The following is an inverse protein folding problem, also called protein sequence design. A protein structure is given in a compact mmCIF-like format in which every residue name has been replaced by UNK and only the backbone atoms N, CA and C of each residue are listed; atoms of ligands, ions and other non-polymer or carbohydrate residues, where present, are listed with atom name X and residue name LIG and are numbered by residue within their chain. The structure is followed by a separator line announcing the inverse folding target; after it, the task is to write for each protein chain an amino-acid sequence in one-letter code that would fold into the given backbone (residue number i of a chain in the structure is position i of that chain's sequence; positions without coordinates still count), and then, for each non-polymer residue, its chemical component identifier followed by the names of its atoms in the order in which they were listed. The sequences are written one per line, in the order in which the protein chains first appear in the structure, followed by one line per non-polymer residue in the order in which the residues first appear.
data_IF_076111766590
#
_entry.id   IF_076111766590
#
_cell.length_a   1.000
_cell.length_b   1.000
_cell.length_c   1.000
_cell.angle_alpha   90.00
_cell.angle_beta   90.00
_cell.angle_gamma   90.00
#
_symmetry.space_group_name_H-M   'P 1'
#
loop_
_entity.id
_entity.type
_entity.pdbx_description
1 polymer ?
#
# COMPACT_ATOMS: atom_id res chain seq x y z
N UNK A 1 72.01 -0.73 -76.32
CA UNK A 1 73.65 -1.74 -76.88
C UNK A 1 73.06 -2.86 -77.48
N UNK A 2 72.72 -2.65 -78.83
CA UNK A 2 74.00 -3.34 -79.19
C UNK A 2 73.43 -5.19 -79.41
N UNK A 3 73.27 -5.79 -80.81
CA UNK A 3 74.48 -6.38 -81.31
C UNK A 3 75.08 -7.07 -80.67
N UNK A 4 74.42 -8.44 -81.32
CA UNK A 4 74.33 -9.12 -82.97
C UNK A 4 75.11 -10.25 -82.81
N UNK A 5 74.61 -11.19 -83.94
CA UNK A 5 74.78 -11.92 -84.60
C UNK A 5 76.18 -13.27 -84.23
N UNK A 6 76.31 -14.71 -84.93
CA UNK A 6 75.79 -14.68 -85.75
C UNK A 6 76.02 -16.26 -85.54
N UNK A 7 75.15 -17.27 -86.67
CA UNK A 7 76.25 -17.86 -88.08
C UNK A 7 77.01 -19.05 -87.81
N UNK A 8 76.57 -19.90 -88.78
CA UNK A 8 77.30 -20.97 -89.27
C UNK A 8 76.59 -21.62 -90.48
N UNK A 9 76.42 -22.11 -91.51
CA UNK A 9 77.20 -21.36 -92.44
C UNK A 9 76.49 -22.11 -94.31
N UNK A 10 76.48 -20.80 -95.34
CA UNK A 10 77.06 -21.01 -96.16
C UNK A 10 77.09 -21.67 -97.49
N UNK A 11 77.14 -21.66 -98.80
CA UNK A 11 77.51 -20.62 -99.57
C UNK A 11 76.64 -20.64 -101.18
N UNK A 12 77.09 -19.56 -102.17
CA UNK A 12 76.95 -19.24 -103.74
C UNK A 12 75.70 -18.90 -103.69
N UNK A 13 75.32 -17.24 -103.83
CA UNK A 13 75.77 -16.44 -104.48
C UNK A 13 76.40 -16.67 -106.15
N UNK A 14 75.56 -16.15 -107.03
CA UNK A 14 75.85 -15.26 -107.81
C UNK A 14 74.20 -14.75 -109.01
N UNK A 15 74.20 -13.43 -108.91
CA UNK A 15 73.61 -12.29 -109.99
C UNK A 15 72.64 -12.23 -110.35
N UNK A 16 71.93 -11.13 -109.92
CA UNK A 16 71.50 -10.26 -110.79
C UNK A 16 71.96 -9.66 -112.09
N UNK A 17 70.72 -9.83 -113.29
CA UNK A 17 71.07 -8.91 -114.27
C UNK A 17 71.42 -9.80 -115.65
N UNK A 18 70.74 -9.80 -116.64
CA UNK A 18 70.67 -8.70 -117.74
C UNK A 18 70.35 -8.55 -119.03
N UNK A 19 69.70 -7.10 -119.98
CA UNK A 19 69.99 -6.79 -120.67
C UNK A 19 68.31 -7.07 -121.78
N UNK A 20 67.86 -6.27 -121.61
CA UNK A 20 67.01 -5.61 -122.93
C UNK A 20 68.00 -4.61 -123.82
N UNK A 21 67.95 -5.16 -125.19
CA UNK A 21 69.03 -4.36 -126.27
C UNK A 21 70.34 -5.39 -126.48
N UNK A 22 69.93 -6.23 -128.08
CA UNK A 22 69.49 -5.64 -128.92
C UNK A 22 70.20 -6.34 -130.37
N UNK A 23 68.95 -6.37 -131.42
CA UNK A 23 69.05 -6.67 -132.56
C UNK A 23 70.22 -8.19 -133.19
N UNK A 24 69.43 -8.97 -134.31
CA UNK A 24 68.76 -8.54 -135.35
C UNK A 24 68.33 -9.59 -136.00
N UNK A 25 67.11 -8.75 -136.67
CA UNK A 25 66.32 -9.38 -138.08
C UNK A 25 65.93 -10.45 -138.18
N UNK A 26 64.69 -10.61 -138.41
CA UNK A 26 63.72 -11.31 -139.56
C UNK A 26 64.13 -10.88 -140.92
N UNK A 27 63.71 -11.53 -141.48
CA UNK A 27 63.62 -11.09 -143.53
C UNK A 27 64.50 -10.33 -143.72
N UNK A 28 65.53 -10.85 -144.97
CA UNK A 28 65.31 -10.46 -146.28
C UNK A 28 66.52 -11.49 -147.27
N UNK A 29 65.73 -11.76 -148.36
CA UNK A 29 66.42 -12.98 -149.07
C UNK A 29 67.46 -11.58 -149.90
N UNK A 30 68.47 -11.91 -150.79
CA UNK A 30 69.13 -11.05 -151.44
C UNK A 30 70.59 -11.86 -151.91
N UNK A 31 70.78 -12.64 -152.66
CA UNK A 31 72.04 -13.17 -153.48
C UNK A 31 73.43 -12.98 -153.21
N UNK A 32 73.83 -14.39 -153.19
CA UNK A 32 75.32 -14.35 -153.21
C UNK A 32 75.37 -15.01 -154.62
N UNK A 33 75.79 -15.01 -156.05
CA UNK A 33 76.88 -15.27 -156.42
C UNK A 33 77.32 -16.43 -156.17
N UNK A 34 77.96 -17.51 -156.20
CA UNK A 34 78.71 -17.75 -157.06
C UNK A 34 78.59 -19.23 -158.17
N UNK A 35 79.14 -18.78 -159.30
CA UNK A 35 79.24 -19.53 -160.30
C UNK A 35 79.22 -21.04 -159.80
N UNK A 36 77.62 -22.26 -160.42
CA UNK A 36 78.33 -23.11 -161.09
C UNK A 36 78.13 -24.71 -160.27
N UNK A 37 77.12 -25.27 -160.09
CA UNK A 37 76.63 -26.79 -160.97
C UNK A 37 77.01 -27.74 -159.94
N UNK A 38 75.90 -28.63 -159.58
CA UNK A 38 75.02 -29.81 -159.12
C UNK A 38 75.17 -30.74 -158.31
N UNK A 39 73.83 -31.07 -157.44
CA UNK A 39 73.79 -32.27 -157.26
C UNK A 39 74.44 -33.19 -155.81
N UNK A 40 73.50 -33.20 -155.02
CA UNK A 40 73.17 -34.08 -153.50
C UNK A 40 71.40 -33.85 -152.97
N UNK A 41 70.63 -35.13 -152.97
CA UNK A 41 69.39 -35.22 -152.45
C UNK A 41 68.71 -36.41 -151.57
N UNK A 42 70.11 -36.91 -150.71
CA UNK A 42 69.42 -38.11 -150.01
C UNK A 42 69.45 -37.84 -148.23
N UNK A 43 70.12 -37.19 -147.59
CA UNK A 43 70.49 -36.83 -146.63
C UNK A 43 69.36 -36.24 -145.33
N UNK A 44 68.19 -35.68 -146.05
CA UNK A 44 66.85 -35.04 -145.93
C UNK A 44 65.72 -35.77 -144.68
N UNK A 45 65.73 -37.11 -145.18
CA UNK A 45 64.80 -37.28 -144.17
C UNK A 45 64.78 -38.21 -142.80
N UNK A 46 66.37 -37.95 -141.88
CA UNK A 46 66.41 -38.75 -140.54
C UNK A 46 66.19 -37.47 -139.75
N UNK A 47 66.29 -36.19 -139.89
CA UNK A 47 66.45 -34.72 -139.44
C UNK A 47 64.73 -34.15 -139.20
N UNK A 48 64.04 -35.14 -139.81
CA UNK A 48 62.65 -34.56 -140.30
C UNK A 48 61.65 -35.16 -139.31
N UNK A 49 62.42 -36.58 -138.97
CA UNK A 49 62.09 -38.02 -138.24
C UNK A 49 61.87 -36.99 -136.66
N UNK A 50 63.32 -37.05 -136.14
CA UNK A 50 63.85 -36.72 -135.09
C UNK A 50 63.11 -35.65 -134.00
N UNK A 51 62.85 -34.27 -135.10
CA UNK A 51 62.16 -33.56 -135.01
C UNK A 51 60.56 -33.21 -134.97
N UNK A 52 60.39 -33.87 -135.44
CA UNK A 52 58.53 -34.90 -135.63
C UNK A 52 58.46 -35.38 -134.03
N UNK A 53 59.50 -35.99 -133.89
CA UNK A 53 59.45 -36.54 -132.31
C UNK A 53 59.78 -35.43 -130.52
N UNK A 54 60.39 -34.57 -131.44
CA UNK A 54 60.35 -33.56 -130.61
C UNK A 54 59.41 -33.20 -130.42
N UNK A 55 58.62 -32.21 -131.39
CA UNK A 55 57.33 -31.65 -131.64
C UNK A 55 56.18 -32.49 -131.20
N UNK A 56 56.50 -33.69 -130.83
CA UNK A 56 55.19 -34.50 -130.43
C UNK A 56 55.42 -34.83 -128.75
N UNK A 57 56.39 -35.16 -128.35
CA UNK A 57 56.75 -34.54 -127.02
C UNK A 57 56.22 -33.11 -126.16
N UNK A 58 56.93 -32.29 -127.45
CA UNK A 58 56.44 -31.14 -126.81
C UNK A 58 54.98 -30.62 -126.54
N UNK A 59 54.35 -31.56 -127.37
CA UNK A 59 52.72 -31.44 -127.52
C UNK A 59 52.11 -32.28 -126.56
N UNK A 60 52.69 -33.61 -126.31
CA UNK A 60 52.71 -34.29 -125.32
C UNK A 60 52.54 -33.69 -123.92
N UNK A 61 54.20 -32.95 -123.68
CA UNK A 61 53.99 -32.26 -122.66
C UNK A 61 52.98 -31.12 -122.06
N UNK A 62 52.99 -30.48 -123.61
CA UNK A 62 51.55 -28.87 -123.29
C UNK A 62 50.48 -29.86 -123.17
N UNK A 63 50.19 -30.91 -124.01
CA UNK A 63 48.24 -31.55 -123.27
C UNK A 63 49.09 -31.92 -121.74
N UNK A 64 50.06 -32.38 -121.07
CA UNK A 64 49.86 -32.86 -119.74
C UNK A 64 49.43 -32.02 -118.90
N UNK A 65 50.27 -30.28 -119.26
CA UNK A 65 50.60 -28.99 -118.61
C UNK A 65 49.00 -28.67 -118.45
N UNK A 66 48.06 -28.42 -119.45
CA UNK A 66 47.10 -28.33 -120.04
C UNK A 66 45.99 -29.07 -119.38
N UNK A 67 45.99 -30.09 -119.53
CA UNK A 67 45.39 -31.31 -118.12
C UNK A 67 45.44 -31.00 -116.87
N UNK A 68 46.76 -30.60 -116.23
CA UNK A 68 46.98 -30.50 -114.89
C UNK A 68 46.47 -28.99 -114.49
N UNK A 69 47.10 -28.03 -115.74
CA UNK A 69 46.01 -26.50 -115.05
C UNK A 69 44.50 -26.81 -115.08
N UNK A 70 44.06 -27.43 -116.20
CA UNK A 70 42.59 -27.86 -115.86
C UNK A 70 42.18 -28.52 -114.42
N UNK A 71 42.33 -29.36 -114.24
CA UNK A 71 42.58 -30.05 -112.75
C UNK A 71 43.04 -29.60 -111.59
N UNK A 72 43.96 -28.43 -111.61
CA UNK A 72 44.22 -27.31 -110.38
C UNK A 72 43.01 -26.26 -110.77
N UNK A 73 42.67 -26.25 -111.98
CA UNK A 73 41.62 -25.07 -111.84
C UNK A 73 39.96 -25.49 -111.56
N UNK A 74 39.78 -26.94 -111.78
CA UNK A 74 38.48 -27.43 -111.20
C UNK A 74 38.87 -27.84 -109.99
N UNK A 75 40.38 -27.71 -108.88
CA UNK A 75 40.65 -28.10 -107.33
C UNK A 75 39.93 -27.25 -107.05
N UNK A 76 40.79 -25.88 -107.25
CA UNK A 76 40.46 -24.43 -107.02
C UNK A 76 39.13 -23.68 -107.06
N UNK A 77 38.17 -24.07 -107.85
CA UNK A 77 36.77 -23.74 -107.89
C UNK A 77 36.44 -25.09 -106.64
N UNK A 78 36.42 -25.91 -106.40
CA UNK A 78 35.94 -26.81 -105.42
C UNK A 78 36.25 -26.13 -103.94
N UNK A 79 37.51 -25.77 -103.69
CA UNK A 79 38.19 -25.44 -102.63
C UNK A 79 37.10 -23.91 -102.50
N UNK A 80 36.97 -23.15 -103.63
CA UNK A 80 36.50 -21.63 -103.25
C UNK A 80 35.15 -22.05 -102.61
N UNK A 81 34.38 -22.79 -103.29
CA UNK A 81 32.89 -23.22 -102.85
C UNK A 81 32.90 -23.80 -101.75
N UNK A 82 34.24 -24.55 -101.52
CA UNK A 82 34.01 -24.83 -99.82
C UNK A 82 34.88 -23.31 -98.89
N UNK A 83 35.24 -22.96 -98.97
CA UNK A 83 35.21 -21.49 -98.40
C UNK A 83 33.87 -20.91 -98.47
N UNK A 84 33.37 -21.03 -99.61
CA UNK A 84 32.21 -20.10 -99.54
C UNK A 84 31.09 -20.45 -98.33
N UNK A 85 31.28 -21.87 -98.14
CA UNK A 85 30.33 -22.99 -97.47
C UNK A 85 30.61 -22.49 -95.31
N UNK A 86 32.01 -22.52 -95.68
CA UNK A 86 32.53 -21.78 -94.28
C UNK A 86 32.53 -20.29 -94.04
N UNK A 87 32.70 -19.55 -94.66
CA UNK A 87 32.45 -18.01 -94.78
C UNK A 87 30.90 -17.55 -94.07
N UNK A 88 30.16 -18.36 -94.97
CA UNK A 88 28.46 -18.67 -94.50
C UNK A 88 28.19 -19.13 -93.39
N UNK A 89 29.04 -20.15 -92.81
CA UNK A 89 28.82 -20.67 -91.55
C UNK A 89 29.36 -19.73 -90.46
N UNK A 90 30.34 -19.04 -90.67
CA UNK A 90 31.10 -17.94 -89.68
C UNK A 90 30.14 -16.79 -89.76
N UNK A 91 29.43 -16.76 -90.40
CA UNK A 91 28.96 -15.56 -90.87
C UNK A 91 27.08 -15.84 -90.05
N UNK A 92 26.19 -17.17 -89.88
CA UNK A 92 25.26 -17.35 -88.85
C UNK A 92 25.75 -17.28 -87.30
N UNK A 93 27.33 -17.88 -87.18
CA UNK A 93 27.83 -18.06 -86.06
C UNK A 93 28.08 -16.70 -85.19
N UNK A 94 28.64 -16.06 -85.98
CA UNK A 94 28.84 -14.42 -85.72
C UNK A 94 27.10 -13.42 -85.61
N UNK A 95 26.18 -13.95 -86.12
CA UNK A 95 25.13 -13.62 -86.17
C UNK A 95 24.72 -13.81 -84.48
N UNK A 96 24.75 -15.56 -84.52
CA UNK A 96 24.44 -15.67 -83.20
C UNK A 96 24.89 -15.60 -81.84
N UNK A 97 26.61 -15.19 -81.94
CA UNK A 97 27.28 -14.44 -81.05
C UNK A 97 26.76 -13.23 -80.69
N UNK A 98 25.88 -12.84 -81.76
CA UNK A 98 25.80 -11.20 -81.73
C UNK A 98 24.60 -11.21 -80.43
N UNK A 99 23.63 -12.27 -81.12
CA UNK A 99 22.26 -12.20 -80.69
C UNK A 99 22.52 -13.17 -78.97
N UNK A 100 23.07 -13.61 -78.46
CA UNK A 100 23.41 -14.51 -77.43
C UNK A 100 24.38 -13.50 -76.32
N UNK A 101 25.30 -12.55 -76.92
CA UNK A 101 25.84 -11.31 -76.44
C UNK A 101 24.27 -10.30 -76.11
N UNK A 102 23.92 -9.75 -76.89
CA UNK A 102 22.47 -9.28 -76.54
C UNK A 102 21.60 -9.66 -75.20
N UNK A 103 21.60 -11.08 -75.66
CA UNK A 103 20.69 -11.33 -74.48
C UNK A 103 21.39 -11.82 -73.47
N UNK A 104 22.17 -11.80 -73.00
CA UNK A 104 23.48 -11.67 -71.77
C UNK A 104 23.08 -10.51 -71.28
N UNK A 105 24.07 -9.48 -72.00
CA UNK A 105 23.42 -8.06 -71.37
C UNK A 105 22.20 -7.70 -71.02
N UNK A 106 21.16 -8.09 -71.83
CA UNK A 106 20.10 -8.08 -71.24
C UNK A 106 19.29 -8.70 -70.13
N UNK A 107 20.08 -9.96 -69.68
CA UNK A 107 19.41 -10.89 -68.79
C UNK A 107 20.28 -10.37 -67.80
N UNK A 108 21.70 -9.91 -67.54
CA UNK A 108 22.92 -9.20 -66.69
C UNK A 108 22.23 -7.89 -65.99
N UNK A 109 21.37 -7.13 -67.00
CA UNK A 109 20.85 -5.47 -66.94
C UNK A 109 19.48 -6.26 -65.99
N UNK A 110 18.60 -7.02 -66.17
CA UNK A 110 17.57 -7.45 -65.51
C UNK A 110 18.00 -8.11 -64.09
N UNK A 111 18.97 -8.77 -64.13
CA UNK A 111 19.66 -9.32 -62.90
C UNK A 111 19.87 -8.18 -61.98
N UNK A 112 20.56 -7.04 -62.40
CA UNK A 112 20.68 -6.06 -61.70
C UNK A 112 19.70 -5.22 -61.03
N UNK A 113 18.65 -4.81 -62.29
CA UNK A 113 17.84 -4.36 -61.22
C UNK A 113 16.89 -5.01 -60.49
N UNK A 114 16.84 -6.48 -61.12
CA UNK A 114 15.55 -7.13 -59.68
C UNK A 114 16.44 -6.91 -58.45
N UNK A 115 17.74 -7.38 -58.49
CA UNK A 115 18.53 -7.25 -57.16
C UNK A 115 18.66 -5.74 -56.43
N UNK A 116 18.61 -4.99 -57.20
CA UNK A 116 18.30 -3.52 -56.74
C UNK A 116 17.44 -2.95 -56.30
N UNK A 117 16.03 -3.59 -57.13
CA UNK A 117 14.49 -3.22 -56.65
C UNK A 117 14.23 -4.69 -55.11
N UNK A 118 14.97 -5.62 -55.35
CA UNK A 118 14.82 -6.93 -53.70
C UNK A 118 15.58 -5.91 -52.55
N UNK A 119 16.79 -5.45 -52.83
CA UNK A 119 17.45 -4.83 -52.29
C UNK A 119 16.40 -3.45 -51.56
N UNK A 120 15.90 -2.91 -52.18
CA UNK A 120 15.34 -1.48 -51.87
C UNK A 120 14.25 -1.93 -51.02
N UNK A 121 13.52 -2.85 -51.17
CA UNK A 121 12.28 -3.53 -51.06
C UNK A 121 12.71 -4.36 -49.09
N UNK A 122 13.83 -5.07 -49.12
CA UNK A 122 14.64 -5.08 -48.07
C UNK A 122 14.57 -4.11 -47.29
N UNK A 123 15.29 -3.22 -47.67
CA UNK A 123 16.22 -2.20 -46.76
C UNK A 123 14.76 -1.26 -46.43
N UNK A 124 13.27 -1.02 -46.95
CA UNK A 124 12.62 -0.50 -46.28
C UNK A 124 12.02 -1.15 -45.24
N UNK A 125 11.89 -2.51 -45.04
CA UNK A 125 11.26 -3.35 -44.28
C UNK A 125 11.60 -3.08 -43.49
N UNK A 126 14.14 -3.27 -43.47
CA UNK A 126 14.28 -3.39 -42.10
C UNK A 126 13.83 -1.87 -41.87
N UNK A 127 14.03 -0.83 -42.09
CA UNK A 127 13.91 0.44 -41.29
C UNK A 127 12.77 0.66 -40.87
N UNK A 128 11.39 -0.24 -41.48
CA UNK A 128 9.94 0.04 -40.71
C UNK A 128 10.13 -1.14 -39.65
N UNK A 129 10.60 -2.49 -39.43
CA UNK A 129 11.02 -3.14 -38.07
C UNK A 129 11.97 -2.76 -37.35
N UNK A 130 13.00 -1.72 -37.74
CA UNK A 130 14.30 -0.88 -36.56
C UNK A 130 13.14 0.24 -36.47
N UNK A 131 11.93 1.00 -36.62
CA UNK A 131 10.93 2.23 -35.73
C UNK A 131 9.77 0.98 -35.18
N UNK A 132 9.45 -0.18 -35.46
CA UNK A 132 9.04 -1.33 -34.41
C UNK A 132 9.68 -1.44 -33.03
N UNK A 133 10.35 -1.73 -33.31
CA UNK A 133 11.95 -2.32 -32.51
C UNK A 133 11.75 -1.03 -31.48
N UNK A 134 12.25 0.36 -32.07
CA UNK A 134 12.47 1.57 -31.33
C UNK A 134 11.22 1.85 -30.38
N UNK A 135 9.72 1.57 -31.32
CA UNK A 135 8.46 1.83 -30.08
C UNK A 135 8.66 1.06 -29.35
N UNK A 136 8.84 -0.15 -29.31
CA UNK A 136 8.43 -1.49 -28.37
C UNK A 136 9.43 -1.13 -27.19
N UNK A 137 10.91 -0.65 -27.49
CA UNK A 137 12.26 -0.37 -26.20
C UNK A 137 11.29 0.81 -25.24
N UNK A 138 10.53 1.87 -26.08
CA UNK A 138 10.20 2.79 -25.48
C UNK A 138 9.09 2.74 -24.26
N UNK A 139 8.02 1.72 -24.95
CA UNK A 139 7.19 0.95 -24.04
C UNK A 139 7.33 0.21 -22.94
N UNK A 140 8.75 -0.07 -23.46
CA UNK A 140 9.36 -1.11 -22.30
C UNK A 140 10.05 -0.71 -21.01
N UNK A 141 10.47 0.28 -21.66
CA UNK A 141 10.79 1.33 -20.35
C UNK A 141 10.07 2.09 -19.79
N UNK A 142 9.42 2.36 -20.31
CA UNK A 142 7.78 3.41 -19.70
C UNK A 142 6.90 1.86 -18.67
N UNK A 143 6.61 0.98 -19.15
CA UNK A 143 6.34 -0.05 -18.06
C UNK A 143 7.34 -0.04 -17.15
N UNK A 144 8.63 -0.30 -17.36
CA UNK A 144 9.61 -0.66 -16.37
C UNK A 144 9.19 0.40 -15.25
N UNK A 145 9.54 1.42 -15.69
CA UNK A 145 9.56 2.94 -14.63
C UNK A 145 8.19 3.04 -13.70
N UNK A 146 6.85 2.78 -14.36
CA UNK A 146 5.48 2.19 -13.94
C UNK A 146 5.67 1.07 -12.76
N UNK A 147 6.34 -0.04 -13.01
CA UNK A 147 6.50 -1.46 -12.37
C UNK A 147 7.08 -0.77 -11.02
N UNK A 148 8.64 0.23 -11.47
CA UNK A 148 9.18 0.29 -10.54
C UNK A 148 8.56 1.22 -9.21
N UNK A 149 7.56 2.41 -9.41
CA UNK A 149 6.33 2.88 -9.14
C UNK A 149 5.51 2.26 -8.36
N UNK A 150 5.41 1.16 -8.97
CA UNK A 150 4.16 0.29 -8.28
C UNK A 150 4.62 -0.53 -7.05
N UNK A 151 6.02 -0.80 -7.59
CA UNK A 151 6.79 -2.05 -6.52
C UNK A 151 6.95 -0.69 -4.78
N UNK A 152 7.31 0.80 -5.63
CA UNK A 152 7.29 0.93 -4.23
C UNK A 152 6.32 1.50 -3.51
N UNK A 153 4.86 2.06 -4.14
CA UNK A 153 3.50 1.81 -3.43
C UNK A 153 3.23 0.78 -2.83
N UNK A 154 3.88 -0.45 -3.49
CA UNK A 154 3.64 -1.74 -2.82
C UNK A 154 4.67 -2.06 -1.31
N UNK A 155 5.59 -1.79 -1.06
CA UNK A 155 6.57 -1.39 -0.05
C UNK A 155 5.66 -0.73 0.72
N UNK A 156 5.01 0.73 0.59
CA UNK A 156 5.15 1.62 1.46
C UNK A 156 3.47 1.21 1.94
N UNK A 157 2.87 0.65 0.77
CA UNK A 157 1.78 0.20 1.67
C UNK A 157 1.58 -1.40 2.56
N UNK A 158 2.69 -2.15 2.17
CA UNK A 158 3.06 -3.05 3.19
C UNK A 158 3.64 -2.62 4.37
N UNK A 159 4.75 -1.77 4.30
CA UNK A 159 4.75 -1.15 5.92
C UNK A 159 3.58 -0.65 6.73
N UNK A 160 2.74 0.14 6.09
CA UNK A 160 1.71 0.33 6.49
C UNK A 160 0.58 -0.63 7.58
N UNK A 161 0.62 -1.65 6.58
CA UNK A 161 -0.37 -3.12 6.66
C UNK A 161 0.26 -3.45 8.16
N UNK A 162 1.59 -3.36 8.39
CA UNK A 162 2.76 -3.76 9.39
C UNK A 162 2.46 -2.50 10.81
N UNK A 163 2.29 -1.53 10.48
CA UNK A 163 2.19 -0.56 11.31
C UNK A 163 0.95 -0.68 11.89
N UNK A 164 -0.37 -0.75 10.88
CA UNK A 164 -2.00 -1.46 11.89
C UNK A 164 -1.67 -2.72 12.26
N UNK A 165 -0.96 -3.81 11.62
CA UNK A 165 -0.50 -5.26 12.86
C UNK A 165 -0.08 -5.19 13.88
N UNK A 166 0.45 -3.87 14.45
CA UNK A 166 1.25 -3.58 15.29
C UNK A 166 0.33 -3.23 15.91
N UNK A 167 -0.17 -2.11 15.63
CA UNK A 167 -1.47 -1.19 16.76
C UNK A 167 -2.38 -2.24 16.95
N UNK A 168 -2.78 -2.87 16.37
CA UNK A 168 -4.01 -4.25 16.62
C UNK A 168 -3.46 -4.75 17.72
N UNK A 169 -2.14 -5.42 17.25
CA UNK A 169 -1.89 -6.18 18.61
C UNK A 169 -1.63 -5.61 19.92
N UNK A 170 -1.43 -4.50 19.89
CA UNK A 170 -1.20 -3.32 21.20
C UNK A 170 -2.60 -3.62 21.79
N UNK A 171 -3.84 -3.16 20.56
CA UNK A 171 -5.17 -2.65 21.28
C UNK A 171 -5.91 -4.19 21.61
N UNK A 172 -5.35 -5.62 20.89
CA UNK A 172 -5.46 -6.92 21.18
C UNK A 172 -5.42 -7.01 22.77
N UNK A 173 -3.31 -6.91 23.71
CA UNK A 173 -3.32 -7.01 24.47
C UNK A 173 -4.17 -6.07 25.61
N UNK A 174 -4.40 -4.68 25.78
CA UNK A 174 -4.87 -4.24 25.95
C UNK A 174 -6.06 -4.52 26.17
N UNK A 175 -6.63 -4.85 25.32
CA UNK A 175 -8.52 -5.77 25.45
C UNK A 175 -8.25 -6.64 26.53
N UNK A 176 -7.83 -7.89 26.73
CA UNK A 176 -7.23 -9.34 27.29
C UNK A 176 -6.83 -8.37 28.10
N UNK A 177 -6.50 -7.50 29.04
CA UNK A 177 -6.21 -6.97 29.98
C UNK A 177 -7.26 -6.79 30.96
N UNK A 178 -8.02 -5.69 30.33
CA UNK A 178 -8.97 -5.28 30.67
C UNK A 178 -10.18 -6.44 30.93
N UNK A 179 -10.16 -7.21 29.95
CA UNK A 179 -11.02 -8.42 30.13
C UNK A 179 -10.44 -9.72 31.40
N UNK A 180 -9.23 -9.49 31.70
CA UNK A 180 -8.56 -10.01 33.05
C UNK A 180 -8.98 -9.34 34.73
N UNK A 181 -9.31 -8.14 34.50
CA UNK A 181 -9.72 -7.05 35.33
C UNK A 181 -11.16 -7.66 35.43
N UNK A 182 -12.00 -7.45 34.81
CA UNK A 182 -13.24 -7.48 34.59
C UNK A 182 -13.49 -8.64 35.46
N UNK A 183 -12.84 -9.85 34.93
CA UNK A 183 -13.34 -11.15 35.67
C UNK A 183 -12.91 -11.38 36.95
N UNK A 184 -11.89 -10.55 37.30
CA UNK A 184 -11.34 -10.96 38.77
C UNK A 184 -12.39 -9.37 40.02
N UNK A 185 -12.79 -8.31 39.02
CA UNK A 185 -14.09 -7.93 39.83
C UNK A 185 -15.03 -8.40 39.80
N UNK A 186 -15.36 -9.58 39.09
CA UNK A 186 -16.68 -9.72 38.89
C UNK A 186 -16.78 -11.40 40.13
N UNK A 187 -15.45 -11.85 40.04
CA UNK A 187 -15.39 -12.91 41.25
C UNK A 187 -15.53 -12.38 42.81
N UNK A 188 -14.88 -10.87 42.46
CA UNK A 188 -14.90 -10.51 44.00
C UNK A 188 -16.27 -10.15 44.65
N UNK A 189 -17.21 -9.36 43.58
CA UNK A 189 -18.48 -9.16 43.77
C UNK A 189 -19.18 -10.51 43.98
N UNK A 190 -18.93 -11.39 43.34
CA UNK A 190 -19.43 -13.06 43.82
C UNK A 190 -19.27 -13.13 45.00
N UNK A 191 -18.17 -13.48 45.69
CA UNK A 191 -17.72 -13.60 46.77
C UNK A 191 -18.17 -12.71 48.18
N UNK A 192 -18.49 -11.66 47.52
CA UNK A 192 -18.86 -10.47 48.48
C UNK A 192 -20.62 -10.65 48.58
N UNK A 193 -20.83 -11.16 47.29
CA UNK A 193 -22.49 -11.71 47.18
C UNK A 193 -22.79 -12.60 48.07
N UNK A 194 -22.14 -13.81 48.30
CA UNK A 194 -22.32 -14.77 49.05
C UNK A 194 -21.78 -14.75 50.02
N UNK A 195 -20.90 -13.75 50.55
CA UNK A 195 -20.65 -13.53 52.43
C UNK A 195 -21.98 -12.41 52.87
N UNK A 196 -22.45 -11.68 51.92
CA UNK A 196 -23.65 -10.92 52.61
C UNK A 196 -24.98 -11.62 52.87
N UNK A 197 -24.68 -12.77 51.58
CA UNK A 197 -26.00 -13.78 51.58
C UNK A 197 -25.88 -14.76 53.40
N UNK A 198 -24.56 -14.88 53.64
CA UNK A 198 -24.59 -15.88 54.78
C UNK A 198 -24.45 -14.91 55.73
N UNK A 199 -23.69 -13.45 55.76
CA UNK A 199 -23.89 -12.64 57.01
C UNK A 199 -25.87 -12.39 57.65
N UNK A 200 -26.40 -12.12 56.13
CA UNK A 200 -27.61 -11.99 56.59
C UNK A 200 -28.32 -13.38 56.76
N UNK A 201 -28.27 -14.32 57.11
CA UNK A 201 -28.49 -15.65 57.49
C UNK A 201 -28.33 -15.85 58.86
N UNK A 202 -26.96 -15.57 58.98
CA UNK A 202 -26.58 -15.80 60.71
C UNK A 202 -27.19 -14.46 61.43
N UNK A 203 -27.20 -13.00 60.88
CA UNK A 203 -28.24 -12.17 61.77
C UNK A 203 -29.14 -12.56 61.82
N UNK A 204 -30.08 -12.99 60.98
CA UNK A 204 -31.46 -13.48 61.35
C UNK A 204 -31.05 -14.53 61.98
N UNK A 205 -30.26 -15.87 62.52
CA UNK A 205 -30.39 -16.85 63.02
C UNK A 205 -30.15 -16.12 64.35
N UNK A 206 -29.34 -15.31 64.74
CA UNK A 206 -28.50 -14.78 65.89
C UNK A 206 -29.56 -13.75 66.17
N UNK A 207 -30.08 -12.70 65.77
CA UNK A 207 -31.66 -12.11 66.16
C UNK A 207 -32.97 -12.93 66.67
N UNK A 208 -32.71 -14.27 66.14
CA UNK A 208 -33.66 -15.31 66.79
C UNK A 208 -33.44 -15.94 68.06
N UNK A 209 -32.26 -16.64 68.44
CA UNK A 209 -31.79 -17.03 69.50
C UNK A 209 -31.15 -15.78 70.78
N UNK A 210 -30.58 -14.77 70.12
CA UNK A 210 -31.06 -13.30 71.07
C UNK A 210 -32.37 -13.09 71.14
N UNK A 211 -33.57 -12.98 70.24
CA UNK A 211 -34.95 -13.20 71.15
C UNK A 211 -35.61 -13.42 71.85
N UNK A 212 -35.13 -14.95 71.70
CA UNK A 212 -35.21 -15.95 72.65
C UNK A 212 -35.02 -15.77 74.14
N UNK A 213 -33.63 -15.33 73.79
CA UNK A 213 -32.48 -15.39 75.46
C UNK A 213 -32.55 -14.45 76.16
N UNK A 214 -33.22 -12.96 75.60
CA UNK A 214 -33.35 -11.78 75.53
C UNK A 214 -34.48 -11.36 76.13
N UNK A 215 -35.59 -12.19 75.62
CA UNK A 215 -37.17 -11.75 76.02
C UNK A 215 -37.19 -12.29 77.31
N UNK A 216 -36.43 -13.05 77.86
CA UNK A 216 -36.69 -13.71 78.90
C UNK A 216 -35.61 -12.89 80.32
N UNK A 217 -34.42 -12.38 79.77
CA UNK A 217 -33.40 -11.59 80.49
C UNK A 217 -33.55 -10.04 80.43
N UNK A 218 -34.24 -9.24 79.38
CA UNK A 218 -33.92 -7.59 79.80
C UNK A 218 -34.89 -7.43 80.94
N UNK A 219 -34.57 -6.76 82.11
CA UNK A 219 -35.31 -5.95 82.48
C UNK A 219 -36.56 -5.29 82.41
N UNK A 220 -37.87 -4.96 82.84
CA UNK A 220 -38.85 -4.79 82.30
C UNK A 220 -39.10 -3.10 81.43
N UNK A 221 -38.33 -2.73 82.39
CA UNK A 221 -37.71 -1.02 81.87
C UNK A 221 -36.52 -0.83 80.47
N UNK A 222 -36.22 -1.89 80.19
CA UNK A 222 -34.87 -2.09 79.04
C UNK A 222 -35.88 -2.48 77.79
N UNK A 223 -36.61 -3.69 78.30
CA UNK A 223 -38.01 -3.93 77.23
C UNK A 223 -38.38 -2.50 76.78
N UNK A 224 -38.92 -2.20 77.33
CA UNK A 224 -39.72 -1.29 77.09
C UNK A 224 -38.68 0.14 76.39
N UNK A 225 -38.01 0.55 76.26
CA UNK A 225 -37.28 1.56 76.17
C UNK A 225 -36.35 0.55 74.69
N UNK A 226 -36.07 -0.53 74.48
CA UNK A 226 -35.86 -0.83 73.38
C UNK A 226 -37.07 -0.94 72.20
N UNK A 227 -37.76 -1.43 72.96
CA UNK A 227 -39.13 -1.17 71.96
C UNK A 227 -39.66 0.12 71.63
N UNK A 228 -39.71 1.50 72.03
CA UNK A 228 -40.10 2.52 72.38
C UNK A 228 -38.76 2.99 71.04
N UNK A 229 -37.41 2.54 70.98
CA UNK A 229 -36.58 3.08 70.07
C UNK A 229 -36.81 2.11 68.85
N UNK A 230 -36.96 1.10 68.93
CA UNK A 230 -37.03 0.59 67.56
C UNK A 230 -38.39 1.03 66.81
N UNK A 231 -39.83 1.50 67.86
CA UNK A 231 -40.64 1.99 67.13
C UNK A 231 -40.45 3.10 66.69
N UNK A 232 -39.55 4.14 67.41
CA UNK A 232 -39.29 5.46 66.80
C UNK A 232 -37.86 5.30 65.37
N UNK A 233 -37.45 4.69 65.83
CA UNK A 233 -36.39 4.16 64.34
C UNK A 233 -37.49 3.45 63.17
N UNK A 234 -37.79 2.95 63.38
CA UNK A 234 -39.33 2.21 62.53
C UNK A 234 -40.20 3.11 61.93
N UNK A 235 -40.53 4.09 62.75
CA UNK A 235 -41.30 5.32 62.13
C UNK A 235 -40.65 6.31 61.33
N UNK A 236 -39.32 6.84 61.68
CA UNK A 236 -38.29 7.17 61.17
C UNK A 236 -37.59 7.12 59.67
N UNK A 237 -37.81 5.93 59.43
CA UNK A 237 -37.29 5.03 58.53
C UNK A 237 -37.77 5.13 57.86
N UNK A 238 -39.73 4.66 57.99
CA UNK A 238 -40.58 4.50 57.09
C UNK A 238 -41.11 5.92 56.28
N UNK A 239 -40.86 7.12 57.59
CA UNK A 239 -41.29 8.30 56.84
C UNK A 239 -40.24 8.72 56.10
N UNK A 240 -39.29 9.09 56.61
CA UNK A 240 -37.99 9.50 55.43
C UNK A 240 -37.04 8.55 55.12
N UNK A 241 -36.74 7.30 55.38
CA UNK A 241 -35.55 6.91 55.15
C UNK A 241 -35.90 5.33 53.59
N UNK A 242 -37.38 5.50 53.50
CA UNK A 242 -37.69 3.95 52.99
C UNK A 242 -38.25 4.83 51.49
N UNK A 243 -38.76 6.43 51.74
CA UNK A 243 -39.19 6.76 50.71
C UNK A 243 -38.13 7.52 49.70
N UNK A 244 -36.94 7.75 50.35
CA UNK A 244 -35.92 8.25 49.90
C UNK A 244 -35.10 7.12 48.83
N UNK A 245 -35.28 6.15 49.72
CA UNK A 245 -34.13 5.00 48.98
C UNK A 245 -35.06 4.43 47.63
N UNK A 246 -36.46 4.53 47.62
CA UNK A 246 -37.11 4.16 46.57
C UNK A 246 -37.15 5.59 45.70
N UNK A 247 -37.27 6.71 45.90
CA UNK A 247 -36.98 8.03 44.90
C UNK A 247 -35.70 7.13 44.25
N UNK A 248 -34.56 7.44 45.16
CA UNK A 248 -33.58 7.07 43.92
C UNK A 248 -33.61 6.11 43.54
N UNK A 249 -33.92 4.80 43.45
CA UNK A 249 -33.94 3.57 43.02
C UNK A 249 -35.08 3.62 41.42
N UNK A 250 -35.88 4.18 42.15
CA UNK A 250 -36.94 4.77 40.70
C UNK A 250 -35.78 5.92 39.72
N UNK A 251 -35.40 7.11 40.29
CA UNK A 251 -34.48 8.19 39.34
C UNK A 251 -33.45 7.08 38.69
N UNK A 252 -32.73 5.93 39.72
CA UNK A 252 -32.57 5.15 38.61
C UNK A 252 -32.50 4.63 37.36
N UNK A 253 -33.76 4.10 37.74
CA UNK A 253 -34.87 2.98 36.62
C UNK A 253 -35.22 4.14 35.26
N UNK A 254 -35.73 5.50 36.11
CA UNK A 254 -35.93 6.28 35.20
C UNK A 254 -35.24 6.98 34.35
N UNK A 255 -33.72 7.23 34.66
CA UNK A 255 -32.66 7.48 33.98
C UNK A 255 -31.96 6.63 32.84
N UNK A 256 -31.95 5.37 33.56
CA UNK A 256 -31.78 4.40 32.43
C UNK A 256 -32.80 3.81 31.35
N UNK A 257 -34.47 4.39 31.36
CA UNK A 257 -34.80 4.05 30.65
C UNK A 257 -34.61 5.20 29.70
N UNK A 258 -34.60 6.40 30.22
CA UNK A 258 -34.46 7.78 29.86
C UNK A 258 -32.99 7.60 28.68
N UNK A 259 -32.30 7.10 29.48
CA UNK A 259 -30.69 6.48 28.31
C UNK A 259 -30.78 5.58 27.25
N UNK A 260 -31.90 4.14 27.83
CA UNK A 260 -32.26 3.73 26.25
C UNK A 260 -33.23 4.12 25.48
N UNK A 261 -34.23 5.08 25.24
CA UNK A 261 -34.47 6.15 24.58
C UNK A 261 -34.56 6.67 24.27
N UNK A 262 -33.22 7.55 24.19
CA UNK A 262 -32.63 8.73 24.00
C UNK A 262 -30.97 7.97 22.86
N UNK A 263 -30.69 6.97 23.03
CA UNK A 263 -30.05 6.27 22.34
C UNK A 263 -30.93 5.44 21.06
N UNK A 264 -32.02 4.81 21.42
CA UNK A 264 -32.72 4.10 20.29
C UNK A 264 -32.54 5.09 18.43
N UNK A 265 -33.57 6.69 18.67
CA UNK A 265 -32.99 7.21 17.52
C UNK A 265 -31.83 7.30 16.73
N UNK A 266 -30.71 7.70 17.97
CA UNK A 266 -29.48 7.43 17.52
C UNK A 266 -28.81 6.47 16.91
N UNK A 267 -29.31 5.06 17.73
CA UNK A 267 -28.45 4.16 17.07
C UNK A 267 -29.48 3.61 15.62
N UNK A 268 -31.25 3.87 15.40
CA UNK A 268 -31.86 3.86 14.70
C UNK A 268 -31.46 4.81 13.14
N UNK A 269 -30.84 5.71 13.22
CA UNK A 269 -30.82 6.96 12.83
C UNK A 269 -29.18 6.92 11.62
N UNK A 270 -28.21 6.06 13.02
CA UNK A 270 -26.92 5.35 12.48
C UNK A 270 -27.28 4.53 11.60
N UNK A 271 -28.10 3.47 12.19
CA UNK A 271 -28.53 2.20 10.97
C UNK A 271 -28.77 3.15 9.92
N UNK A 272 -29.73 3.55 9.53
CA UNK A 272 -30.61 4.14 8.24
C UNK A 272 -30.16 4.99 7.68
N UNK A 273 -29.83 6.05 8.15
CA UNK A 273 -28.56 6.87 7.17
C UNK A 273 -27.37 7.05 7.03
N UNK A 274 -26.68 6.14 7.63
CA UNK A 274 -25.03 6.19 8.08
C UNK A 274 -24.95 5.23 6.89
N UNK A 275 -25.91 3.93 7.11
CA UNK A 275 -25.17 2.36 6.70
C UNK A 275 -25.18 2.57 4.96
N UNK A 276 -26.10 3.16 4.09
CA UNK A 276 -26.52 3.75 2.51
C UNK A 276 -25.47 4.79 2.05
N UNK A 277 -25.32 5.89 3.34
CA UNK A 277 -24.36 7.03 3.28
C UNK A 277 -22.83 6.61 3.17
N UNK A 278 -22.61 5.99 4.15
CA UNK A 278 -21.40 5.23 4.49
C UNK A 278 -20.75 4.73 3.16
N UNK A 279 -21.80 3.79 2.46
CA UNK A 279 -21.31 2.80 1.07
C UNK A 279 -20.93 3.65 -0.06
N UNK A 280 -21.89 5.01 -0.40
CA UNK A 280 -22.09 5.59 -1.33
C UNK A 280 -20.75 6.44 -1.38
N UNK A 281 -20.39 7.18 -0.44
CA UNK A 281 -19.28 8.47 0.42
C UNK A 281 -18.05 7.02 0.74
N UNK A 282 -18.30 6.04 0.78
CA UNK A 282 -16.82 5.43 0.55
C UNK A 282 -16.54 4.90 -0.83
N UNK A 283 -16.86 4.96 -1.83
CA UNK A 283 -17.29 4.70 -3.13
C UNK A 283 -16.64 6.18 -3.84
N UNK A 284 -17.31 7.26 -3.76
CA UNK A 284 -16.97 8.27 -4.16
C UNK A 284 -15.55 8.91 -3.24
N UNK A 285 -15.38 8.74 -2.06
CA UNK A 285 -14.10 9.14 -1.40
C UNK A 285 -13.11 8.55 -1.58
N UNK A 286 -13.13 7.08 -1.79
CA UNK A 286 -11.86 6.30 -2.14
C UNK A 286 -11.08 7.21 -3.79
N UNK A 287 -11.72 7.81 -4.11
CA UNK A 287 -11.61 8.59 -5.43
C UNK A 287 -10.64 9.96 -5.51
N UNK A 288 -11.34 10.34 -3.68
CA UNK A 288 -11.02 12.02 -3.60
C UNK A 288 -9.97 12.06 -2.02
N UNK A 289 -9.39 10.91 -1.58
CA UNK A 289 -9.28 10.62 0.21
C UNK A 289 -8.28 11.49 0.36
N UNK A 290 -7.53 11.86 -0.58
CA UNK A 290 -6.03 12.41 0.33
C UNK A 290 -6.07 13.75 1.10
N UNK A 291 -7.02 15.17 0.43
CA UNK A 291 -7.39 16.34 1.03
C UNK A 291 -8.25 16.37 2.48
N UNK A 292 -9.20 15.40 2.62
CA UNK A 292 -10.09 15.53 3.51
C UNK A 292 -9.52 14.66 4.46
N UNK A 293 -8.98 13.80 4.65
CA UNK A 293 -8.52 12.92 5.72
C UNK A 293 -7.15 13.94 6.68
N UNK A 294 -6.49 14.75 5.63
CA UNK A 294 -5.82 15.37 6.19
C UNK A 294 -6.56 16.94 6.93
N UNK A 295 -7.65 17.19 6.13
CA UNK A 295 -8.44 18.35 7.55
C UNK A 295 -8.81 18.00 8.50
N UNK A 296 -9.68 16.63 8.28
CA UNK A 296 -10.26 15.55 9.39
C UNK A 296 -9.35 15.26 10.42
N UNK A 297 -8.05 15.12 10.20
CA UNK A 297 -7.23 14.99 11.05
C UNK A 297 -6.43 16.39 11.92
N UNK A 298 -6.41 17.67 11.16
CA UNK A 298 -5.40 18.61 11.12
C UNK A 298 -6.98 19.09 12.56
N UNK A 299 -8.13 19.57 12.22
CA UNK A 299 -9.08 20.13 12.59
C UNK A 299 -9.60 18.85 14.48
N UNK A 300 -9.18 17.91 14.35
CA UNK A 300 -9.32 17.08 15.29
C UNK A 300 -8.09 17.13 16.15
N UNK A 301 -7.01 17.65 15.70
CA UNK A 301 -5.74 17.87 16.85
C UNK A 301 -6.01 19.37 17.30
N UNK A 302 -6.13 20.02 16.35
CA UNK A 302 -7.05 21.52 16.73
C UNK A 302 -7.91 21.32 18.12
N UNK A 303 -8.65 20.66 17.82
CA UNK A 303 -10.00 20.45 18.31
C UNK A 303 -9.95 19.84 20.32
N UNK A 304 -8.57 19.16 20.25
CA UNK A 304 -7.66 18.12 21.48
C UNK A 304 -6.61 19.53 21.92
N UNK A 305 -6.21 19.75 21.24
CA UNK A 305 -5.12 20.75 21.79
C UNK A 305 -6.08 22.31 22.54
N UNK A 306 -7.32 22.43 21.93
CA UNK A 306 -8.02 23.81 22.62
C UNK A 306 -8.74 22.94 23.96
N UNK A 307 -9.01 21.33 23.98
CA UNK A 307 -10.02 20.99 24.73
C UNK A 307 -8.94 21.01 26.12
N UNK A 308 -7.62 20.76 25.82
CA UNK A 308 -6.63 20.29 26.64
C UNK A 308 -6.28 21.67 27.45
N UNK A 309 -5.59 22.58 26.39
CA UNK A 309 -5.50 24.01 27.21
C UNK A 309 -6.70 24.83 28.53
N UNK A 310 -7.96 24.67 27.47
CA UNK A 310 -9.31 24.57 28.65
C UNK A 310 -9.58 24.09 29.77
N UNK A 311 -8.81 22.73 29.68
CA UNK A 311 -9.24 21.72 31.18
C UNK A 311 -7.83 21.81 31.79
N UNK A 312 -6.69 22.47 31.42
CA UNK A 312 -5.10 22.23 32.25
C UNK A 312 -5.44 23.14 33.22
N UNK A 313 -5.62 24.43 33.29
CA UNK A 313 -5.75 25.45 34.26
C UNK A 313 -6.70 25.10 35.20
N UNK A 314 -7.88 23.91 35.42
CA UNK A 314 -8.91 23.56 36.26
C UNK A 314 -8.08 22.60 36.62
N UNK A 315 -7.51 21.63 36.14
CA UNK A 315 -6.83 20.41 36.85
C UNK A 315 -5.89 21.06 37.98
N UNK A 316 -4.81 21.69 37.53
CA UNK A 316 -3.81 22.65 38.14
C UNK A 316 -4.53 23.68 39.33
N UNK A 317 -5.23 24.15 39.07
CA UNK A 317 -6.17 24.63 40.49
C UNK A 317 -7.05 23.55 41.36
N UNK A 318 -7.24 22.53 40.97
CA UNK A 318 -7.66 21.60 41.64
C UNK A 318 -6.82 20.12 42.55
N UNK A 319 -5.48 20.59 42.02
CA UNK A 319 -4.21 20.17 42.58
C UNK A 319 -3.95 20.59 43.42
N UNK A 320 -3.77 22.36 43.38
CA UNK A 320 -3.06 23.30 44.24
C UNK A 320 -4.10 23.11 45.41
N UNK A 321 -5.59 22.96 45.71
CA UNK A 321 -6.54 23.28 46.46
C UNK A 321 -6.53 21.94 47.48
N UNK A 322 -6.10 20.78 46.82
CA UNK A 322 -6.03 19.91 47.20
C UNK A 322 -4.95 19.57 48.06
N UNK A 323 -3.49 19.92 47.88
CA UNK A 323 -2.06 19.75 48.02
C UNK A 323 -2.57 20.14 49.97
N UNK A 324 -2.70 21.11 50.34
CA UNK A 324 -2.76 21.41 51.64
C UNK A 324 -3.29 20.22 52.54
N UNK A 325 -4.71 19.68 52.50
CA UNK A 325 -5.41 18.47 52.67
C UNK A 325 -4.21 17.24 52.84
N UNK A 326 -3.88 17.51 51.53
CA UNK A 326 -2.78 16.01 51.70
C UNK A 326 -1.50 16.31 52.73
N UNK A 327 -1.08 17.18 52.51
CA UNK A 327 0.10 17.50 53.33
C UNK A 327 -0.22 17.39 54.97
N UNK A 328 -1.74 17.55 55.12
CA UNK A 328 -1.85 17.88 57.05
C UNK A 328 -2.19 16.51 57.03
N UNK A 329 -2.91 15.30 56.48
CA UNK A 329 -3.28 14.22 56.35
C UNK A 329 -1.09 13.36 56.40
N UNK A 330 -0.34 14.16 55.64
CA UNK A 330 0.50 13.11 56.01
C UNK A 330 1.25 14.19 57.32
N UNK A 331 1.13 14.59 58.00
CA UNK A 331 1.76 15.13 59.15
C UNK A 331 0.96 14.70 60.17
N UNK A 332 -0.22 14.07 60.18
CA UNK A 332 -1.30 13.58 61.25
C UNK A 332 -0.90 11.81 61.08
N UNK A 333 -0.52 11.27 59.57
CA UNK A 333 0.44 10.11 60.02
C UNK A 333 1.55 10.02 60.81
N UNK A 334 2.52 10.60 60.80
CA UNK A 334 3.42 10.85 61.65
C UNK A 334 3.46 10.81 63.00
N UNK A 335 2.07 12.10 63.70
CA UNK A 335 1.82 11.42 64.75
C UNK A 335 1.23 10.00 65.30
N UNK A 336 -0.07 9.22 64.55
CA UNK A 336 -0.39 8.16 64.55
C UNK A 336 0.86 7.53 64.71
N UNK A 337 1.95 6.98 64.03
CA UNK A 337 2.87 6.30 63.84
C UNK A 337 3.87 6.38 64.84
N UNK A 338 4.34 7.89 65.60
CA UNK A 338 4.69 8.01 66.70
C UNK A 338 3.97 7.36 68.01
N UNK A 339 2.33 7.28 68.25
CA UNK A 339 1.59 6.86 69.25
C UNK A 339 1.46 4.88 69.23
N UNK A 340 1.21 5.37 67.79
CA UNK A 340 1.57 3.19 67.21
C UNK A 340 3.10 2.74 68.01
N UNK A 341 4.24 3.18 67.47
CA UNK A 341 5.19 3.10 68.27
C UNK A 341 5.56 2.43 69.86
N UNK A 342 4.52 4.13 70.50
CA UNK A 342 4.79 4.07 71.52
C UNK A 342 3.66 2.77 72.54
N UNK A 343 2.73 2.94 71.74
CA UNK A 343 1.90 1.84 72.44
C UNK A 343 2.43 0.03 71.98
N UNK A 344 2.91 0.13 71.33
CA UNK A 344 3.75 -1.37 71.21
C UNK A 344 4.89 -1.78 72.11
N UNK A 345 5.52 -0.47 72.62
CA UNK A 345 6.33 -0.58 73.63
C UNK A 345 5.75 -1.15 74.56
N UNK A 346 4.68 -0.31 75.04
CA UNK A 346 4.08 -0.52 76.61
C UNK A 346 3.11 -1.90 76.28
N UNK A 347 3.11 -2.17 75.01
CA UNK A 347 1.98 -3.47 75.25
C UNK A 347 3.74 -4.54 75.33
N UNK A 348 4.40 -5.00 75.04
CA UNK A 348 5.14 -5.66 75.01
C UNK A 348 5.73 -5.59 76.66
N UNK A 349 5.90 -4.65 76.91
CA UNK A 349 6.47 -4.14 78.74
C UNK A 349 4.99 -4.53 79.75
N UNK A 350 4.15 -4.54 79.23
CA UNK A 350 2.98 -5.58 79.96
C UNK A 350 2.78 -6.61 79.71
N UNK A 351 3.26 -7.56 78.62
CA UNK A 351 3.44 -8.70 77.81
C UNK A 351 4.69 -9.54 79.04
N UNK A 352 5.64 -8.78 79.29
CA UNK A 352 7.00 -9.26 80.25
C UNK A 352 6.57 -9.16 81.65
N UNK A 353 5.90 -8.18 82.32
CA UNK A 353 5.37 -8.46 83.30
C UNK A 353 4.78 -8.91 83.58
N UNK A 354 3.14 -9.06 83.07
CA UNK A 354 2.39 -10.29 83.18
C UNK A 354 2.93 -11.66 83.44
N UNK A 355 3.81 -11.73 82.47
CA UNK A 355 4.67 -12.79 82.28
C UNK A 355 5.65 -13.35 83.70
N UNK A 356 5.90 -12.31 84.11
CA UNK A 356 6.83 -12.36 85.19
C UNK A 356 5.93 -12.40 86.30
N UNK A 357 4.78 -11.73 86.53
CA UNK A 357 3.71 -12.15 87.83
C UNK A 357 3.33 -13.54 87.79
N UNK A 358 2.67 -14.07 86.49
CA UNK A 358 2.31 -15.66 86.41
C UNK A 358 3.24 -16.14 86.49
N UNK A 359 4.53 -15.86 86.75
CA UNK A 359 5.65 -16.71 86.90
C UNK A 359 5.87 -16.86 88.34
N UNK A 360 5.80 -16.27 88.88
CA UNK A 360 5.66 -15.67 90.34
C UNK A 360 4.99 -16.11 91.28
N UNK A 361 3.52 -16.73 91.05
CA UNK A 361 2.74 -17.29 91.89
C UNK A 361 2.51 -19.03 91.51
N UNK A 362 2.57 -19.70 92.29
CA UNK A 362 2.59 -21.02 92.29
C UNK A 362 1.54 -21.84 91.83
N UNK A 363 -0.08 -21.37 91.49
CA UNK A 363 -1.06 -21.79 91.26
C UNK A 363 -1.29 -20.93 89.63
N UNK A 364 -0.85 -19.91 89.14
CA UNK A 364 -0.94 -19.68 87.76
C UNK A 364 0.13 -20.16 87.15
N UNK A 365 1.20 -20.72 87.37
CA UNK A 365 2.19 -21.59 86.69
C UNK A 365 2.05 -22.64 85.86
N UNK A 366 0.85 -23.13 86.19
CA UNK A 366 0.02 -24.30 85.23
C UNK A 366 -0.80 -23.48 83.59
N UNK A 367 -1.16 -22.37 84.02
CA UNK A 367 -1.90 -21.69 82.91
C UNK A 367 -0.83 -20.82 82.45
N UNK A 368 0.76 -20.47 81.98
CA UNK A 368 1.43 -19.88 81.51
C UNK A 368 1.62 -20.14 80.04
N UNK A 369 1.14 -19.41 79.03
CA UNK A 369 1.22 -19.61 77.71
C UNK A 369 1.30 -18.40 77.32
N UNK A 370 2.38 -17.84 76.27
CA UNK A 370 2.57 -16.63 75.86
C UNK A 370 1.65 -16.09 75.19
N UNK A 371 0.47 -16.95 74.48
CA UNK A 371 -0.38 -16.22 74.00
C UNK A 371 -1.51 -15.82 75.33
N UNK A 372 -1.60 -16.74 76.09
CA UNK A 372 -2.69 -15.58 77.10
C UNK A 372 -2.18 -14.64 77.98
N UNK A 373 -0.52 -14.31 77.71
CA UNK A 373 0.33 -13.01 78.21
C UNK A 373 -0.31 -11.88 77.09
N UNK A 374 -0.13 -12.13 75.82
CA UNK A 374 -0.36 -11.05 75.01
C UNK A 374 -1.83 -10.84 75.08
N UNK A 375 -2.21 -11.88 74.87
CA UNK A 375 -4.05 -11.23 75.48
C UNK A 375 -4.61 -10.63 76.97
N UNK A 376 -3.91 -11.00 77.50
CA UNK A 376 -3.61 -9.96 78.92
C UNK A 376 -3.65 -8.91 79.04
N UNK A 377 -2.18 -8.46 78.12
CA UNK A 377 -1.44 -7.27 77.93
C UNK A 377 -2.33 -6.74 76.70
N UNK A 378 -2.94 -7.00 75.85
CA UNK A 378 -3.75 -6.78 74.83
C UNK A 378 -5.24 -5.77 75.48
N UNK A 379 -5.60 -6.39 76.52
CA UNK A 379 -6.50 -6.31 77.09
C UNK A 379 -6.52 -4.83 78.04
N UNK A 380 -5.39 -4.88 78.56
CA UNK A 380 -4.84 -3.75 79.35
C UNK A 380 -4.87 -2.53 78.51
N UNK A 381 -3.96 -2.51 77.52
CA UNK A 381 -4.07 -1.42 76.93
C UNK A 381 -5.39 -1.01 76.05
N UNK A 382 -6.43 -1.70 75.80
CA UNK A 382 -7.28 -1.31 75.09
C UNK A 382 -8.56 -0.29 75.82
N UNK A 383 -8.40 -1.19 77.13
CA UNK A 383 -9.56 -0.89 78.21
C UNK A 383 -9.22 0.40 78.58
N UNK A 384 -8.01 1.47 78.24
CA UNK A 384 -8.45 2.85 78.48
C UNK A 384 -8.70 3.79 77.44
N UNK A 385 -8.54 2.91 76.21
CA UNK A 385 -9.09 3.18 74.72
C UNK A 385 -10.36 3.24 74.96
N UNK A 386 -11.17 2.13 74.98
CA UNK A 386 -12.05 1.90 75.19
C UNK A 386 -12.89 3.08 76.57
N UNK A 387 -12.48 2.99 77.56
CA UNK A 387 -12.93 4.46 78.08
C UNK A 387 -12.91 5.78 77.54
N UNK A 388 -11.44 5.95 77.09
CA UNK A 388 -11.44 7.01 76.19
C UNK A 388 -12.64 7.45 75.70
N UNK A 389 -12.48 6.60 74.08
CA UNK A 389 -13.52 6.75 73.39
C UNK A 389 -15.19 6.61 73.95
N UNK A 390 -15.37 5.78 74.86
CA UNK A 390 -16.80 6.49 75.91
C UNK A 390 -16.87 7.49 76.37
N UNK A 391 -16.00 8.35 77.13
CA UNK A 391 -16.11 9.57 77.21
C UNK A 391 -16.36 10.19 76.69
N UNK A 392 -14.91 10.42 75.42
CA UNK A 392 -15.76 11.27 73.70
C UNK A 392 -16.75 10.93 73.44
N UNK A 393 -17.47 10.12 72.92
CA UNK A 393 -18.51 9.93 72.65
C UNK A 393 -19.80 10.28 73.61
N UNK A 394 -19.64 10.46 75.12
CA UNK A 394 -20.79 11.00 75.83
C UNK A 394 -20.24 12.31 75.79
N UNK A 395 -19.13 13.08 75.75
CA UNK A 395 -18.87 14.52 75.79
C UNK A 395 -18.82 15.25 74.50
N UNK A 396 -19.02 14.66 73.28
CA UNK A 396 -18.91 14.94 72.13
C UNK A 396 -20.46 14.95 71.33
N UNK A 397 -21.43 13.64 71.55
CA UNK A 397 -22.19 13.36 70.98
C UNK A 397 -23.51 14.17 71.36
N UNK A 398 -24.24 15.20 70.80
CA UNK A 398 -24.83 15.71 71.84
C UNK A 398 -26.32 15.47 71.87
N UNK A 399 -26.27 15.28 73.53
CA UNK A 399 -27.65 15.28 73.86
C UNK A 399 -28.87 16.03 73.69
N UNK A 400 -29.08 16.25 72.26
CA UNK A 400 -29.70 17.43 71.98
C UNK A 400 -31.47 17.68 73.02
N UNK A 401 -30.74 18.60 73.90
CA UNK A 401 -32.44 18.70 74.92
C UNK A 401 -33.34 19.05 73.58
N UNK A 402 -34.28 18.28 74.16
CA UNK A 402 -36.04 18.09 73.48
C UNK A 402 -36.05 19.42 73.92
N UNK A 403 -36.02 20.84 72.70
CA UNK A 403 -37.11 21.94 72.69
C UNK A 403 -38.32 21.60 73.16
N UNK A 404 -38.87 22.06 74.74
CA UNK A 404 -40.39 22.04 74.38
C UNK A 404 -41.08 22.71 73.12
N UNK A 405 -42.22 21.83 73.07
CA UNK A 405 -43.44 22.83 72.09
C UNK A 405 -43.94 24.17 72.81
N UNK A 406 -43.40 25.32 72.66
CA UNK A 406 -43.82 26.26 73.17
C UNK A 406 -45.07 26.31 71.82
N UNK A 407 -46.19 25.79 72.09
CA UNK A 407 -47.61 26.58 71.48
C UNK A 407 -47.44 27.75 71.05
N UNK A 408 -48.38 27.65 69.73
CA UNK A 408 -49.10 28.49 68.97
C UNK A 408 -50.27 28.78 69.34
N UNK A 409 -50.66 29.68 70.47
CA UNK A 409 -52.03 29.53 70.29
C UNK A 409 -52.08 31.67 70.95
N UNK A 410 -52.15 32.74 70.26
CA UNK A 410 -52.94 33.78 70.13
C UNK A 410 -53.38 34.03 69.53
N UNK A 411 -54.73 33.53 69.50
CA UNK A 411 -56.08 34.73 68.60
C UNK A 411 -56.15 35.93 69.20
N UNK A 412 -55.69 37.02 68.22
CA UNK A 412 -56.44 38.24 68.47
C UNK A 412 -57.16 38.53 67.37
N UNK A 413 -58.45 38.07 67.54
CA UNK A 413 -59.53 38.31 66.64
C UNK A 413 -60.10 39.66 66.46
N UNK A 414 -60.29 40.06 65.27
CA UNK A 414 -60.95 41.59 65.14
C UNK A 414 -61.67 41.68 65.39
N UNK A 415 -62.12 43.40 66.50
CA UNK A 415 -63.51 43.59 66.57
C UNK A 415 -63.67 44.72 65.93
N UNK A 416 -64.62 45.06 65.41
CA UNK A 416 -65.35 46.32 64.41
C UNK A 416 -65.39 47.61 65.26
N UNK A 417 -64.99 48.77 64.06
CA UNK A 417 -65.51 50.24 64.10
C UNK A 417 -66.95 50.42 65.26
N UNK A 418 -66.30 51.64 65.58
CA UNK A 418 -67.49 53.14 65.82
C UNK A 418 -67.06 54.62 64.87
N UNK A 419 -68.13 54.86 64.36
CA UNK A 419 -68.20 56.31 63.55
C UNK A 419 -67.71 57.55 64.06
N UNK A 420 -68.50 58.12 62.80
CA UNK A 420 -68.30 59.97 63.48
C UNK A 420 -67.53 60.86 64.02
N UNK A 421 -66.99 62.04 63.52
CA UNK A 421 -67.39 63.05 63.63
C UNK A 421 -66.83 64.32 62.77
N UNK A 422 -67.53 65.08 61.97
CA UNK A 422 -67.46 66.17 60.86
C UNK A 422 -66.63 67.41 60.64
N UNK A 423 -66.74 67.62 60.35
CA UNK A 423 -67.12 68.35 58.94
C UNK A 423 -65.96 69.00 57.73
N UNK A 424 -66.26 69.48 56.65
CA UNK A 424 -65.88 70.77 55.66
C UNK A 424 -65.32 69.80 54.34
N UNK A 425 -65.97 69.51 53.48
CA UNK A 425 -65.74 70.55 52.45
C UNK A 425 -66.72 70.02 51.15
N UNK A 426 -67.89 70.22 50.60
CA UNK A 426 -68.72 70.61 49.79
C UNK A 426 -68.03 70.92 48.29
N UNK A 427 -68.21 70.25 47.44
CA UNK A 427 -68.60 70.99 45.66
C UNK A 427 -67.30 71.12 45.14
N UNK A 428 -67.15 70.46 43.79
CA UNK A 428 -67.62 70.72 42.51
C UNK A 428 -66.91 69.40 41.95
N UNK A 429 -67.79 68.78 40.61
CA UNK A 429 -69.29 68.84 40.43
C UNK A 429 -69.04 67.82 39.30
N UNK A 430 -69.80 66.94 39.39
CA UNK A 430 -70.81 66.31 38.14
C UNK A 430 -70.18 66.40 36.47
N UNK A 431 -70.34 65.09 35.67
CA UNK A 431 -71.04 64.05 36.07
C UNK A 431 -70.85 62.82 34.58
N UNK A 432 -71.97 62.04 35.37
CA UNK A 432 -72.36 61.20 34.61
C UNK A 432 -72.09 60.25 33.34
N UNK A 433 -72.70 58.88 32.63
CA UNK A 433 -73.10 58.00 33.28
C UNK A 433 -72.51 56.62 32.46
N UNK A 434 -72.47 55.86 33.01
CA UNK A 434 -72.81 54.39 31.76
C UNK A 434 -74.07 54.14 30.94
N UNK A 435 -74.53 52.88 30.15
CA UNK A 435 -74.36 51.89 30.79
C UNK A 435 -73.96 51.00 29.34
N UNK A 436 -73.74 49.65 29.30
CA UNK A 436 -74.06 48.18 29.25
C UNK A 436 -74.44 48.11 27.43
N UNK A 437 -73.87 47.37 27.32
CA UNK A 437 -74.37 46.05 25.88
C UNK A 437 -73.46 45.59 25.60
N UNK A 438 -72.39 44.63 25.71
CA UNK A 438 -73.04 42.50 25.27
C UNK A 438 -72.78 42.41 24.18
N UNK A 439 -71.93 40.97 24.54
CA UNK A 439 -72.03 40.31 23.24
C UNK A 439 -70.81 39.88 22.46
N UNK A 440 -70.03 39.23 22.85
CA UNK A 440 -69.83 37.63 22.35
C UNK A 440 -68.78 37.91 20.88
N UNK A 441 -67.79 36.69 21.12
CA UNK A 441 -66.95 36.22 19.36
C UNK A 441 -66.42 37.05 18.90
N UNK A 442 -64.82 36.56 18.54
CA UNK A 442 -63.94 35.87 18.37
C UNK A 442 -62.88 35.56 19.09
#
# INVERSE_FOLDING_TARGET
MRIARLVAAALLLLLVALVAGAVAQDSALGNVAPEEIEAAAAARAEEDAALAAELGQLRAKISALESSIAEQTQELKSKDAGIQKLEKLIEDKSQKIATLQSEISSLEAKKSIAAKEQASKANARAIELEKQIEKLKKDVEAQNNRKTTMEARTGDADKKVQELNAKLEKLQKKSDEQKRRIQKTEHALKVAEEELMRVQLETTTQLKQLREVHGAWLPPWLATHTAHAMEVMSSHWNEHGKPAVNSLLQKASEKSVQAKEWAKPHVEAAKSKWAPVIKEKLVIMKTNTEPYVQMVLAKSVEAYQASKDAILPHVVKAHEIADPYFQEAKKSGHVYGNILEKATAYHQQAQTTVLNYLHQHETTKQFVTEELAWYLASALLIMPIYVFYMVLVEAFCPKKQKKAPRNVNANHGHRRHKLDEDPSRMACRVGYPGPSLSIAFV
#
